data_IF_674766321533
#
_entry.id   IF_674766321533
#
_cell.length_a   1.000
_cell.length_b   1.000
_cell.length_c   1.000
_cell.angle_alpha   90.00
_cell.angle_beta   90.00
_cell.angle_gamma   90.00
#
_symmetry.space_group_name_H-M   'P 1'
#
loop_
_entity.id
_entity.type
_entity.pdbx_description
1 polymer ?
#
# COMPACT_ATOMS: atom_id res chain seq x y z
N UNK A 1 -1.64 -12.32 16.35
CA UNK A 1 -2.41 -12.50 15.61
C UNK A 1 -2.23 -12.19 14.48
N UNK A 2 -1.78 -13.14 13.34
CA UNK A 2 -1.52 -12.98 11.80
C UNK A 2 -2.53 -12.65 10.94
N UNK A 3 -2.63 -11.65 9.88
CA UNK A 3 -3.60 -10.97 9.18
C UNK A 3 -3.82 -12.50 8.39
N UNK A 4 -4.82 -12.41 8.13
CA UNK A 4 -5.47 -13.39 6.50
C UNK A 4 -5.26 -12.94 5.15
N UNK A 5 -4.47 -13.95 4.98
CA UNK A 5 -3.64 -13.74 3.57
C UNK A 5 -5.21 -12.99 2.42
N UNK A 6 -6.57 -13.50 2.68
CA UNK A 6 -6.81 -12.99 1.57
C UNK A 6 -7.72 -11.72 2.12
N UNK A 7 -7.51 -10.97 3.18
CA UNK A 7 -7.74 -9.84 3.78
C UNK A 7 -6.92 -8.98 3.58
N UNK A 8 -5.21 -9.42 3.75
CA UNK A 8 -4.26 -8.46 3.24
C UNK A 8 -4.27 -8.30 1.72
N UNK A 9 -4.44 -9.15 1.05
CA UNK A 9 -4.78 -9.04 -0.52
C UNK A 9 -6.10 -8.01 -0.73
N UNK A 10 -6.99 -8.22 -0.04
CA UNK A 10 -7.89 -7.11 -0.81
C UNK A 10 -7.55 -5.61 0.08
N UNK A 11 -7.17 -5.62 1.17
CA UNK A 11 -6.45 -4.27 1.58
C UNK A 11 -5.40 -3.77 0.64
N UNK A 12 -4.68 -4.75 -0.19
CA UNK A 12 -3.51 -3.97 -1.21
C UNK A 12 -4.45 -3.27 -2.53
N UNK A 13 -5.01 -4.31 -2.85
CA UNK A 13 -6.01 -3.73 -3.94
C UNK A 13 -6.91 -2.38 -3.62
N UNK A 14 -7.28 -2.01 -2.11
CA UNK A 14 -7.85 -0.71 -2.23
C UNK A 14 -6.95 0.48 -2.05
N UNK A 15 -5.52 0.08 -1.76
CA UNK A 15 -4.38 0.68 -1.19
C UNK A 15 -3.94 1.33 -3.01
N UNK A 16 -4.02 -0.24 -3.58
CA UNK A 16 -3.47 0.24 -5.40
C UNK A 16 -4.62 1.12 -5.92
N UNK A 17 -5.94 1.29 -5.66
CA UNK A 17 -6.48 1.98 -5.77
C UNK A 17 -7.18 3.42 -6.16
N UNK A 18 -6.61 3.20 -4.51
CA UNK A 18 -6.52 4.85 -3.98
C UNK A 18 -5.42 5.42 -4.17
N UNK A 19 -4.24 4.71 -4.46
CA UNK A 19 -2.56 5.35 -4.96
C UNK A 19 -3.32 6.03 -6.30
N UNK A 20 -3.59 5.03 -6.82
CA UNK A 20 -3.59 5.12 -8.34
C UNK A 20 -4.81 7.01 -8.42
N UNK A 21 -6.04 7.14 -7.86
CA UNK A 21 -6.81 8.57 -7.73
C UNK A 21 -6.19 9.57 -7.30
N UNK A 22 -5.23 9.10 -5.96
CA UNK A 22 -4.35 10.10 -5.19
C UNK A 22 -3.32 11.14 -6.08
N UNK A 23 -2.47 9.68 -6.70
CA UNK A 23 -1.04 9.87 -7.65
C UNK A 23 -1.67 10.59 -9.17
N UNK A 24 -2.87 10.08 -9.59
CA UNK A 24 -3.52 10.47 -10.90
C UNK A 24 -2.76 9.99 -11.98
N UNK A 25 -2.43 8.25 -11.75
CA UNK A 25 -1.76 7.39 -12.49
C UNK A 25 -2.82 6.16 -12.53
N UNK A 26 -2.36 5.40 -13.47
CA UNK A 26 -3.18 4.05 -13.97
C UNK A 26 -2.84 3.33 -12.54
N UNK A 27 -4.00 2.05 -12.51
CA UNK A 27 -3.61 1.34 -11.47
C UNK A 27 -2.70 0.27 -11.85
N UNK A 28 -1.73 0.12 -12.89
CA UNK A 28 -0.61 -0.38 -13.39
C UNK A 28 0.38 0.04 -12.92
N UNK A 29 0.37 1.20 -13.26
CA UNK A 29 1.70 2.03 -12.51
C UNK A 29 1.32 1.97 -10.91
N UNK A 30 0.27 2.44 -10.55
CA UNK A 30 0.21 2.38 -9.45
C UNK A 30 0.49 0.78 -8.28
N UNK A 31 0.03 0.04 -8.92
CA UNK A 31 0.70 -1.67 -8.50
C UNK A 31 2.00 -1.34 -8.69
N UNK A 32 2.88 -1.03 -9.56
CA UNK A 32 4.18 -1.14 -9.38
C UNK A 32 4.53 -0.20 -8.55
N UNK A 33 4.36 1.17 -8.30
CA UNK A 33 4.52 2.03 -7.56
C UNK A 33 4.26 1.29 -5.75
N UNK A 34 3.35 0.31 -5.92
CA UNK A 34 2.90 -0.17 -4.58
C UNK A 34 3.71 -1.38 -4.17
N UNK A 35 4.21 -2.31 -4.79
CA UNK A 35 4.97 -3.55 -5.17
C UNK A 35 6.45 -3.15 -4.29
N UNK A 36 6.54 -1.52 -5.26
CA UNK A 36 8.55 -1.46 -5.23
C UNK A 36 8.81 -0.09 -3.82
N UNK A 37 7.39 -0.38 -3.23
CA UNK A 37 7.33 0.90 -1.97
C UNK A 37 8.02 0.61 -0.96
N UNK A 38 8.95 0.91 0.19
CA UNK A 38 8.84 0.45 1.63
C UNK A 38 8.33 -0.11 2.62
N UNK A 39 6.84 0.89 2.04
CA UNK A 39 5.70 0.59 2.88
C UNK A 39 4.89 -0.90 2.89
N UNK A 40 5.58 -1.51 1.60
CA UNK A 40 4.46 -2.58 1.49
C UNK A 40 5.75 -3.97 2.01
N UNK A 41 6.68 -3.52 2.05
CA UNK A 41 7.78 -4.38 2.29
C UNK A 41 7.46 -4.85 3.93
N UNK A 42 7.43 -3.10 4.87
CA UNK A 42 6.88 -3.51 6.11
C UNK A 42 5.65 -4.08 5.97
N UNK A 43 4.51 -3.68 5.55
CA UNK A 43 3.01 -4.51 5.43
C UNK A 43 3.33 -5.62 5.40
N UNK A 44 4.17 -6.56 4.32
CA UNK A 44 3.99 -7.57 4.19
C UNK A 44 4.95 -8.64 5.11
N UNK A 45 5.83 -8.30 5.95
CA UNK A 45 6.96 -8.46 6.88
C UNK A 45 5.47 -8.36 8.17
N UNK A 46 5.11 -7.74 8.47
CA UNK A 46 4.04 -7.82 9.73
C UNK A 46 4.36 -6.90 10.99
N UNK A 47 5.97 -5.98 10.19
CA UNK A 47 6.55 -5.52 11.00
C UNK A 47 5.74 -4.39 11.63
N UNK A 48 5.05 -3.77 13.13
CA UNK A 48 4.79 -2.94 13.82
C UNK A 48 3.54 -2.73 13.40
N UNK A 49 3.15 -3.77 13.06
CA UNK A 49 0.78 -3.87 12.54
C UNK A 49 0.97 -2.58 11.64
N UNK A 50 1.76 -2.76 10.49
CA UNK A 50 1.73 -1.68 9.88
C UNK A 50 0.30 -1.67 8.47
N UNK A 51 0.16 -3.08 8.37
CA UNK A 51 -1.01 -3.32 8.04
C UNK A 51 -2.19 -3.05 8.95
N UNK A 52 -2.57 -2.73 9.95
CA UNK A 52 -3.47 -1.96 10.72
C UNK A 52 -4.10 -0.79 10.50
N UNK A 53 -2.89 0.15 9.94
CA UNK A 53 -3.11 1.44 9.41
C UNK A 53 -3.98 1.41 8.37
N UNK A 54 -4.51 2.87 8.17
CA UNK A 54 -5.71 3.17 7.26
C UNK A 54 -5.40 3.00 6.06
N UNK A 55 -6.11 2.53 5.06
CA UNK A 55 -5.80 2.68 3.61
C UNK A 55 -5.13 3.67 3.08
N UNK A 56 -5.73 5.18 3.23
CA UNK A 56 -5.14 6.24 3.31
C UNK A 56 -4.03 7.08 3.43
N UNK A 57 -3.80 6.29 4.98
CA UNK A 57 -2.34 6.95 5.33
C UNK A 57 -1.11 6.00 4.27
N UNK A 58 -1.86 4.93 4.19
CA UNK A 58 -0.79 3.83 3.63
C UNK A 58 -0.31 4.22 2.08
N UNK A 59 -1.47 5.14 1.71
CA UNK A 59 -1.12 5.67 -0.14
C UNK A 59 -0.58 6.69 0.23
N UNK A 60 -0.65 6.94 1.15
CA UNK A 60 0.44 8.89 1.27
C UNK A 60 1.76 8.64 1.60
N UNK A 61 2.04 7.72 2.61
CA UNK A 61 3.18 7.03 2.96
C UNK A 61 3.94 6.72 1.34
N UNK A 62 3.26 5.87 0.93
CA UNK A 62 3.99 5.52 -0.72
C UNK A 62 3.84 6.28 -1.66
N UNK A 63 3.24 7.68 -1.78
CA UNK A 63 3.67 8.75 -2.50
C UNK A 63 4.68 9.92 -2.09
N UNK A 64 5.09 9.43 -0.25
CA UNK A 64 5.66 10.50 0.32
C UNK A 64 7.40 9.75 -0.27
N UNK A 65 7.49 8.64 -0.36
CA UNK A 65 8.43 7.79 -0.85
C UNK A 65 8.99 7.95 -2.21
N UNK A 66 7.90 8.62 -3.42
CA UNK A 66 8.37 8.87 -4.57
C UNK A 66 8.69 10.16 -4.56
N UNK A 67 8.65 11.23 -3.87
CA UNK A 67 9.19 12.51 -3.72
C UNK A 67 10.56 12.67 -2.93
N UNK A 68 11.10 11.65 -2.45
CA UNK A 68 12.46 11.52 -2.32
C UNK A 68 13.42 11.76 -3.44
#
# INVERSE_FOLDING_TARGET
MTADATLLQMKYARIISLLAKKANIDEEKAMEMFYKSNTYTLMSKGISDFHCLSDAYLAEEIMMEQNQ
#
